data_IF_300047477281
#
_entry.id   IF_300047477281
#
_cell.length_a   1.000
_cell.length_b   1.000
_cell.length_c   1.000
_cell.angle_alpha   90.00
_cell.angle_beta   90.00
_cell.angle_gamma   90.00
#
_symmetry.space_group_name_H-M   'P 1'
#
loop_
_entity.id
_entity.type
_entity.pdbx_description
1 polymer ?
#
# COMPACT_ATOMS: atom_id res chain seq x y z
N UNK A 1 -68.56 -9.12 -36.94
CA UNK A 1 -67.30 -9.25 -37.40
C UNK A 1 -66.89 -7.73 -36.92
N UNK A 2 -67.72 -6.73 -37.60
CA UNK A 2 -67.11 -5.33 -37.84
C UNK A 2 -67.25 -4.46 -36.10
N UNK A 3 -68.71 -5.08 -35.25
CA UNK A 3 -68.91 -4.40 -34.56
C UNK A 3 -68.15 -5.02 -33.02
N UNK A 4 -67.22 -6.43 -33.48
CA UNK A 4 -66.49 -7.33 -32.73
C UNK A 4 -64.82 -6.76 -32.67
N UNK A 5 -64.65 -6.00 -33.80
CA UNK A 5 -63.49 -5.21 -34.33
C UNK A 5 -63.37 -3.42 -33.57
N UNK A 6 -64.80 -3.06 -33.56
CA UNK A 6 -64.99 -1.45 -33.45
C UNK A 6 -64.92 -1.84 -31.70
N UNK A 7 -64.76 -2.93 -30.64
CA UNK A 7 -64.85 -3.07 -30.05
C UNK A 7 -63.75 -3.23 -29.38
N UNK A 8 -62.66 -3.83 -29.63
CA UNK A 8 -61.30 -4.69 -29.99
C UNK A 8 -60.64 -2.66 -29.81
N UNK A 9 -61.03 -2.15 -31.40
CA UNK A 9 -60.39 -0.72 -31.45
C UNK A 9 -60.85 0.18 -30.14
N UNK A 10 -62.08 0.01 -29.62
CA UNK A 10 -62.10 0.84 -28.57
C UNK A 10 -61.78 0.52 -27.50
N UNK A 11 -61.52 -0.85 -26.69
CA UNK A 11 -60.31 -1.29 -26.24
C UNK A 11 -59.07 -0.88 -26.00
N UNK A 12 -58.55 -1.11 -26.96
CA UNK A 12 -57.23 -0.50 -27.36
C UNK A 12 -56.88 1.27 -27.29
N UNK A 13 -57.85 1.92 -27.86
CA UNK A 13 -57.78 3.63 -27.08
C UNK A 13 -57.78 3.54 -25.60
N UNK A 14 -58.08 2.84 -24.69
CA UNK A 14 -58.31 3.38 -23.62
C UNK A 14 -56.30 3.31 -23.27
N UNK A 15 -56.26 4.61 -22.46
CA UNK A 15 -54.54 5.01 -22.27
C UNK A 15 -54.18 4.04 -21.07
N UNK A 16 -55.32 3.49 -20.36
CA UNK A 16 -54.95 2.60 -19.28
C UNK A 16 -54.61 1.15 -19.94
N UNK A 17 -55.48 0.35 -20.62
CA UNK A 17 -55.19 -0.48 -21.51
C UNK A 17 -53.78 -1.18 -22.19
N UNK A 18 -53.59 -0.03 -22.68
CA UNK A 18 -51.83 0.23 -23.43
C UNK A 18 -50.94 -0.15 -22.11
N UNK A 19 -51.05 0.55 -21.35
CA UNK A 19 -50.32 0.81 -19.97
C UNK A 19 -50.23 -1.11 -19.68
N UNK A 20 -51.45 -1.40 -19.65
CA UNK A 20 -51.32 -2.78 -19.06
C UNK A 20 -51.18 -3.88 -19.77
N UNK A 21 -51.03 -3.91 -21.08
CA UNK A 21 -50.18 -4.80 -22.09
C UNK A 21 -48.79 -4.50 -21.88
N UNK A 22 -48.63 -3.28 -22.07
CA UNK A 22 -47.35 -3.12 -21.86
C UNK A 22 -46.21 -3.67 -20.54
N UNK A 23 -46.81 -3.37 -19.69
CA UNK A 23 -46.52 -4.23 -18.62
C UNK A 23 -46.36 -5.33 -18.94
N UNK A 24 -47.45 -5.92 -19.06
CA UNK A 24 -47.21 -7.56 -19.34
C UNK A 24 -46.32 -8.36 -20.14
N UNK A 25 -45.73 -7.51 -21.12
CA UNK A 25 -45.21 -7.61 -22.01
C UNK A 25 -44.07 -7.28 -21.57
N UNK A 26 -43.59 -5.97 -21.23
CA UNK A 26 -42.47 -6.26 -20.35
C UNK A 26 -41.74 -6.97 -19.13
N UNK A 27 -42.81 -7.31 -18.28
CA UNK A 27 -42.81 -8.46 -16.92
C UNK A 27 -42.30 -10.26 -17.88
N UNK A 28 -43.10 -10.30 -18.97
CA UNK A 28 -42.72 -11.41 -19.43
C UNK A 28 -41.08 -11.51 -20.31
N UNK A 29 -40.97 -10.09 -20.59
CA UNK A 29 -39.67 -9.80 -21.32
C UNK A 29 -38.88 -10.41 -20.33
N UNK A 30 -38.54 -8.99 -18.92
CA UNK A 30 -37.41 -9.45 -17.88
C UNK A 30 -37.27 -10.43 -17.22
N UNK A 31 -38.64 -11.62 -17.11
CA UNK A 31 -38.74 -12.83 -16.72
C UNK A 31 -38.10 -13.58 -17.39
N UNK A 32 -38.11 -13.59 -18.94
CA UNK A 32 -37.71 -14.17 -19.71
C UNK A 32 -35.61 -13.77 -19.73
N UNK A 33 -35.22 -12.53 -19.77
CA UNK A 33 -33.90 -12.10 -19.96
C UNK A 33 -33.19 -12.88 -18.22
N UNK A 34 -34.48 -12.75 -17.39
CA UNK A 34 -33.83 -13.26 -15.94
C UNK A 34 -33.62 -14.59 -15.66
N UNK A 35 -34.01 -15.81 -16.74
CA UNK A 35 -34.11 -17.23 -17.00
C UNK A 35 -32.69 -17.09 -18.10
N UNK A 36 -32.59 -16.33 -18.80
CA UNK A 36 -32.03 -16.51 -19.89
C UNK A 36 -30.26 -16.53 -18.69
N UNK A 37 -30.21 -14.99 -18.25
CA UNK A 37 -28.79 -14.68 -17.20
C UNK A 37 -28.55 -16.30 -16.55
N UNK A 38 -29.90 -16.74 -15.80
CA UNK A 38 -29.58 -17.81 -14.65
C UNK A 38 -28.88 -18.69 -15.42
N UNK A 39 -29.79 -19.26 -16.07
CA UNK A 39 -29.24 -20.29 -17.27
C UNK A 39 -27.46 -20.04 -18.11
N UNK A 40 -27.24 -18.83 -17.93
CA UNK A 40 -26.00 -18.77 -18.87
C UNK A 40 -24.95 -18.58 -17.35
N UNK A 41 -25.02 -18.02 -16.30
CA UNK A 41 -24.10 -17.98 -15.31
C UNK A 41 -24.08 -19.02 -14.54
N UNK A 42 -24.83 -19.94 -14.07
CA UNK A 42 -24.58 -21.56 -13.92
C UNK A 42 -24.02 -22.65 -14.86
N UNK A 43 -23.97 -21.82 -15.66
CA UNK A 43 -22.80 -23.06 -16.60
C UNK A 43 -21.30 -23.05 -16.36
N UNK A 44 -20.81 -21.70 -16.21
CA UNK A 44 -19.76 -21.11 -15.72
C UNK A 44 -19.33 -21.82 -14.02
N UNK A 45 -19.97 -21.49 -13.19
CA UNK A 45 -19.79 -22.30 -11.89
C UNK A 45 -19.86 -23.63 -11.23
N UNK A 46 -18.59 -24.04 -10.96
CA UNK A 46 -18.02 -25.42 -10.58
C UNK A 46 -19.07 -26.03 -9.70
N UNK A 47 -18.86 -25.14 -8.36
CA UNK A 47 -18.82 -25.14 -7.22
C UNK A 47 -20.91 -25.05 -7.03
N UNK A 48 -21.68 -25.99 -5.93
CA UNK A 48 -22.66 -26.08 -5.74
C UNK A 48 -23.37 -24.70 -4.96
N UNK A 49 -22.50 -24.02 -4.36
CA UNK A 49 -22.82 -23.08 -3.16
C UNK A 49 -22.99 -21.54 -4.14
N UNK A 50 -21.76 -21.71 -4.91
CA UNK A 50 -22.12 -20.39 -6.34
C UNK A 50 -22.93 -20.47 -6.78
N UNK A 51 -23.27 -21.36 -7.47
CA UNK A 51 -24.72 -21.82 -8.17
C UNK A 51 -26.20 -21.01 -7.49
N UNK A 52 -25.91 -21.58 -6.45
CA UNK A 52 -27.40 -21.46 -5.50
C UNK A 52 -27.29 -19.79 -5.41
N UNK A 53 -26.29 -19.09 -4.58
CA UNK A 53 -26.34 -17.54 -4.63
C UNK A 53 -26.12 -16.89 -6.03
N UNK A 54 -25.36 -16.99 -6.88
CA UNK A 54 -25.83 -16.39 -8.59
C UNK A 54 -27.16 -16.49 -8.50
N UNK A 55 -28.21 -17.82 -8.47
CA UNK A 55 -29.34 -17.64 -8.80
C UNK A 55 -30.39 -16.91 -8.22
N UNK A 56 -30.33 -17.01 -7.15
CA UNK A 56 -30.90 -15.65 -5.68
C UNK A 56 -30.60 -14.70 -6.33
N UNK A 57 -29.22 -14.01 -6.21
CA UNK A 57 -28.62 -13.13 -6.82
C UNK A 57 -29.22 -12.21 -7.83
N UNK A 58 -29.36 -12.86 -9.54
CA UNK A 58 -30.08 -12.79 -10.42
C UNK A 58 -31.88 -12.41 -10.26
N UNK A 59 -32.38 -13.05 -9.48
CA UNK A 59 -33.74 -13.62 -9.14
C UNK A 59 -33.97 -12.28 -7.76
N UNK A 60 -33.08 -12.00 -7.51
CA UNK A 60 -33.57 -10.42 -6.39
C UNK A 60 -33.05 -9.29 -7.38
N UNK A 61 -31.98 -9.13 -8.35
CA UNK A 61 -31.96 -8.37 -8.89
C UNK A 61 -33.44 -8.41 -10.49
N UNK A 62 -33.58 -9.44 -10.17
CA UNK A 62 -34.89 -9.39 -11.54
C UNK A 62 -36.30 -9.10 -10.84
N UNK A 63 -36.63 -9.70 -9.55
CA UNK A 63 -37.45 -8.62 -8.67
C UNK A 63 -37.30 -7.67 -8.90
N UNK A 64 -36.37 -7.13 -8.64
CA UNK A 64 -35.56 -5.29 -8.31
C UNK A 64 -36.08 -4.64 -10.07
N UNK A 65 -35.32 -5.26 -10.87
CA UNK A 65 -35.96 -4.90 -12.11
C UNK A 65 -37.40 -4.54 -12.61
N UNK A 66 -38.07 -5.69 -12.34
CA UNK A 66 -40.01 -5.60 -12.20
C UNK A 66 -40.79 -4.35 -11.70
N UNK A 67 -40.09 -4.41 -10.32
CA UNK A 67 -40.47 -3.54 -9.71
C UNK A 67 -40.66 -1.65 -9.84
N UNK A 68 -38.70 -1.57 -10.41
CA UNK A 68 -38.74 -0.36 -11.20
C UNK A 68 -39.61 -0.52 -13.02
N UNK A 69 -39.42 -0.76 -12.94
CA UNK A 69 -40.31 -0.83 -14.37
C UNK A 69 -41.60 -0.46 -14.70
N UNK A 70 -42.79 -1.64 -13.75
CA UNK A 70 -44.04 -1.14 -13.31
C UNK A 70 -43.88 -0.14 -12.76
N UNK A 71 -43.00 0.31 -11.58
CA UNK A 71 -43.14 1.83 -11.80
C UNK A 71 -43.08 3.21 -12.28
N UNK A 72 -42.15 2.99 -13.00
CA UNK A 72 -42.13 3.52 -14.43
C UNK A 72 -43.41 3.82 -15.46
N UNK A 73 -44.18 3.06 -15.77
CA UNK A 73 -45.05 2.50 -16.47
C UNK A 73 -46.01 2.95 -15.99
N UNK A 74 -46.24 3.43 -14.63
CA UNK A 74 -47.72 4.18 -14.10
C UNK A 74 -47.02 5.37 -12.90
N UNK A 75 -46.09 5.49 -13.13
CA UNK A 75 -45.90 7.43 -12.95
C UNK A 75 -46.40 8.21 -12.79
N UNK A 76 -47.33 8.14 -13.37
CA UNK A 76 -48.57 9.44 -13.92
C UNK A 76 -49.77 9.41 -12.70
N UNK A 77 -49.67 8.18 -11.72
CA UNK A 77 -50.43 7.68 -10.85
C UNK A 77 -49.49 7.87 -9.19
N UNK A 78 -48.82 7.83 -9.21
CA UNK A 78 -47.57 7.53 -8.44
C UNK A 78 -46.91 8.68 -7.76
N UNK A 79 -47.20 9.67 -8.14
CA UNK A 79 -46.43 10.82 -7.87
C UNK A 79 -45.35 11.23 -6.39
N UNK A 80 -46.20 10.70 -5.37
CA UNK A 80 -45.73 10.57 -3.76
C UNK A 80 -44.64 9.67 -3.79
N UNK A 81 -45.09 8.03 -4.79
CA UNK A 81 -44.03 7.19 -4.24
C UNK A 81 -42.62 7.71 -5.30
N UNK A 82 -42.39 8.27 -6.23
CA UNK A 82 -41.16 8.84 -6.66
C UNK A 82 -39.87 9.36 -6.04
N UNK A 83 -40.55 10.56 -4.96
CA UNK A 83 -40.18 11.74 -4.09
C UNK A 83 -39.55 10.20 -3.33
N UNK A 84 -40.69 9.65 -2.62
CA UNK A 84 -39.87 8.61 -1.48
C UNK A 84 -38.85 7.79 -2.19
N UNK A 85 -39.37 7.20 -3.14
CA UNK A 85 -38.07 6.06 -3.81
C UNK A 85 -36.58 7.01 -4.03
N UNK A 86 -36.54 8.09 -4.28
CA UNK A 86 -35.47 9.50 -4.53
C UNK A 86 -34.80 9.72 -3.28
N UNK A 87 -35.56 9.77 -2.26
CA UNK A 87 -35.05 10.01 -1.30
C UNK A 87 -34.24 8.75 -0.53
N UNK A 88 -34.98 7.39 -0.49
CA UNK A 88 -34.79 6.54 -0.03
C UNK A 88 -33.58 5.63 -0.96
N UNK A 89 -33.38 6.23 -2.00
CA UNK A 89 -32.29 5.60 -3.35
C UNK A 89 -31.37 6.57 -2.46
N UNK A 90 -31.17 7.82 -1.89
CA UNK A 90 -29.99 8.71 -1.47
C UNK A 90 -29.86 8.36 -0.47
N UNK A 91 -30.29 7.82 0.39
CA UNK A 91 -30.19 7.05 1.93
C UNK A 91 -29.52 5.50 1.48
N UNK A 92 -29.77 5.32 0.59
CA UNK A 92 -28.89 3.73 0.33
C UNK A 92 -27.40 3.86 -0.54
N UNK A 93 -27.60 5.26 -1.06
CA UNK A 93 -26.20 5.40 -1.85
C UNK A 93 -25.50 6.46 -0.90
N UNK A 94 -25.60 6.87 -0.43
CA UNK A 94 -24.75 7.40 1.14
C UNK A 94 -24.86 6.35 2.16
N UNK A 95 -25.22 5.21 2.51
CA UNK A 95 -24.69 3.86 3.31
C UNK A 95 -24.09 2.60 2.78
N UNK A 96 -24.06 3.03 0.91
CA UNK A 96 -22.99 2.12 0.06
C UNK A 96 -21.75 2.47 -0.19
N UNK A 97 -22.10 4.23 0.08
CA UNK A 97 -20.42 5.06 -0.60
C UNK A 97 -19.04 3.95 -0.50
N UNK A 98 -18.71 3.51 0.99
CA UNK A 98 -17.94 2.62 0.57
C UNK A 98 -17.36 2.02 -0.42
N UNK A 99 -18.62 1.30 -0.32
CA UNK A 99 -18.61 -0.28 -1.03
C UNK A 99 -18.24 0.51 -2.60
N UNK A 100 -19.20 1.51 -2.88
CA UNK A 100 -19.11 2.16 -4.20
C UNK A 100 -17.45 2.47 -4.71
N UNK A 101 -17.57 3.28 -3.81
CA UNK A 101 -15.79 3.77 -4.11
C UNK A 101 -14.55 2.66 -3.80
N UNK A 102 -14.74 1.46 -3.00
CA UNK A 102 -14.07 0.31 -3.25
C UNK A 102 -13.94 -0.28 -4.65
N UNK A 103 -15.02 -0.48 -5.48
CA UNK A 103 -15.12 -1.04 -6.52
C UNK A 103 -14.63 -0.03 -7.47
N UNK A 104 -14.98 1.21 -7.33
CA UNK A 104 -14.02 2.47 -8.32
C UNK A 104 -12.53 2.30 -8.02
N UNK A 105 -12.14 1.73 -6.85
CA UNK A 105 -10.78 2.01 -6.51
C UNK A 105 -10.09 0.70 -6.95
N UNK A 106 -11.13 -0.61 -7.00
CA UNK A 106 -10.63 -1.54 -7.50
C UNK A 106 -10.22 -1.44 -9.45
N UNK A 107 -11.07 -0.69 -10.13
CA UNK A 107 -11.08 -0.19 -11.36
C UNK A 107 -10.00 0.67 -11.44
N UNK A 108 -9.70 1.54 -10.21
CA UNK A 108 -8.75 2.26 -10.66
C UNK A 108 -7.12 1.61 -10.27
N UNK A 109 -7.00 1.07 -9.43
CA UNK A 109 -6.00 -0.06 -9.38
C UNK A 109 -5.54 -0.38 -10.25
N UNK A 110 -6.71 -1.52 -11.02
CA UNK A 110 -6.77 -2.51 -12.13
C UNK A 110 -5.73 -2.08 -13.41
N UNK A 111 -6.28 -0.78 -13.98
CA UNK A 111 -6.20 -0.38 -15.19
C UNK A 111 -5.14 1.32 -15.48
N UNK A 112 -4.94 1.43 -13.81
CA UNK A 112 -4.44 2.95 -13.28
C UNK A 112 -2.86 2.60 -13.13
N UNK A 113 -2.05 1.30 -13.37
CA UNK A 113 -0.62 1.16 -12.96
C UNK A 113 -0.63 1.46 -11.36
N UNK A 114 -1.31 1.29 -10.40
CA UNK A 114 -0.53 1.95 -8.78
C UNK A 114 0.03 1.02 -8.10
N UNK A 115 -0.48 -0.50 -8.70
CA UNK A 115 0.18 -1.60 -7.98
C UNK A 115 -0.21 -2.75 -8.43
N UNK A 116 0.19 -4.12 -7.98
CA UNK A 116 0.02 -5.23 -8.76
C UNK A 116 0.19 -6.80 -7.45
N UNK A 117 0.01 -7.88 -7.94
CA UNK A 117 0.47 -8.82 -6.76
C UNK A 117 1.38 -9.26 -7.17
N UNK A 118 2.29 -9.31 -5.92
CA UNK A 118 3.71 -9.28 -6.09
C UNK A 118 4.57 -7.87 -5.34
N UNK A 119 3.94 -6.83 -5.56
CA UNK A 119 4.60 -5.59 -5.03
C UNK A 119 4.24 -5.58 -3.95
N UNK A 120 5.70 -4.80 -3.38
CA UNK A 120 5.78 -3.59 -1.80
C UNK A 120 4.70 -2.58 -1.93
N UNK A 121 3.79 -2.56 -0.87
CA UNK A 121 3.13 -1.25 -0.99
C UNK A 121 2.94 -0.84 0.66
N UNK A 122 2.67 0.50 0.81
CA UNK A 122 2.13 1.00 1.68
C UNK A 122 0.56 1.83 1.36
N UNK A 123 -0.38 1.28 1.85
CA UNK A 123 -1.55 1.60 1.88
C UNK A 123 -2.27 1.69 3.05
N UNK A 124 -3.37 2.63 3.32
CA UNK A 124 -3.98 2.98 4.36
C UNK A 124 -3.05 2.62 5.79
N UNK A 125 -1.78 3.64 5.91
CA UNK A 125 -1.11 2.60 6.92
C UNK A 125 -0.26 2.07 6.69
N UNK A 126 -0.66 0.71 6.50
CA UNK A 126 -0.32 -0.34 6.57
C UNK A 126 0.98 -0.88 5.12
N UNK A 127 1.79 -0.88 5.79
CA UNK A 127 3.18 -1.73 4.29
C UNK A 127 3.13 -3.34 4.68
N UNK A 128 3.09 -3.76 3.12
CA UNK A 128 3.63 -5.21 2.88
C UNK A 128 3.15 -5.52 1.33
N UNK A 129 3.35 -6.31 1.16
CA UNK A 129 3.54 -7.48 0.20
C UNK A 129 2.27 -7.73 -0.81
N UNK A 130 1.86 -7.30 -1.84
CA UNK A 130 0.40 -7.08 -2.41
C UNK A 130 0.10 -8.75 -2.73
N UNK A 131 -1.03 -9.56 -2.05
CA UNK A 131 -1.08 -10.89 -2.30
C UNK A 131 -2.31 -11.04 -3.35
N UNK A 132 -3.04 -10.35 -3.20
CA UNK A 132 -4.40 -9.92 -4.24
C UNK A 132 -5.39 -8.67 -4.04
N UNK A 133 -5.76 -8.59 -5.35
CA UNK A 133 -6.46 -7.39 -5.62
C UNK A 133 -8.03 -7.71 -6.03
N UNK A 134 -8.69 -7.84 -4.60
CA UNK A 134 -10.33 -8.53 -5.12
C UNK A 134 -11.19 -7.00 -4.88
N UNK A 135 -12.27 -7.05 -5.57
CA UNK A 135 -13.63 -6.09 -6.00
C UNK A 135 -13.55 -5.26 -4.82
N UNK A 136 -13.40 -5.68 -3.51
CA UNK A 136 -13.78 -4.39 -2.05
C UNK A 136 -12.29 -4.31 -1.67
N UNK A 137 -11.34 -5.51 -1.58
CA UNK A 137 -10.62 -5.21 -0.71
C UNK A 137 -9.19 -6.05 -1.74
N UNK A 138 -8.01 -5.04 -1.33
CA UNK A 138 -7.05 -5.66 -1.48
C UNK A 138 -5.73 -6.55 -0.42
N UNK A 139 -5.47 -7.68 -0.82
CA UNK A 139 -4.89 -8.73 0.48
C UNK A 139 -3.69 -8.49 0.63
N UNK A 140 -2.65 -7.87 1.89
CA UNK A 140 -1.65 -7.51 1.93
C UNK A 140 -0.94 -8.80 3.09
N UNK A 141 -0.01 -9.07 2.38
CA UNK A 141 0.85 -9.47 3.57
C UNK A 141 1.79 -8.27 4.40
N UNK A 142 1.48 -8.64 5.69
CA UNK A 142 2.40 -7.00 6.28
C UNK A 142 4.01 -7.19 6.69
N UNK A 143 4.20 -6.20 6.74
CA UNK A 143 5.92 -6.05 7.03
C UNK A 143 5.69 -4.95 8.45
N UNK A 144 6.61 -4.93 9.14
CA UNK A 144 7.40 -3.88 9.68
C UNK A 144 6.01 -3.19 11.10
N UNK A 145 5.26 -3.92 11.70
CA UNK A 145 4.68 -3.49 12.99
C UNK A 145 5.07 -4.76 14.12
N UNK A 146 5.10 -5.45 14.10
CA UNK A 146 5.42 -6.58 15.56
C UNK A 146 7.13 -6.43 15.42
N UNK A 147 7.63 -6.35 14.14
CA UNK A 147 9.45 -7.05 13.92
C UNK A 147 9.50 -5.71 12.63
N UNK A 148 10.97 -5.66 13.61
CA UNK A 148 11.79 -4.76 12.59
C UNK A 148 11.51 -4.42 10.82
N UNK A 149 11.34 -3.52 10.34
CA UNK A 149 10.64 -2.43 9.35
C UNK A 149 10.68 -3.65 8.09
N UNK A 150 11.42 -4.41 7.51
CA UNK A 150 11.28 -4.94 6.99
C UNK A 150 11.19 -6.24 6.43
N UNK A 151 10.58 -7.25 7.91
CA UNK A 151 10.12 -8.58 7.84
C UNK A 151 8.63 -8.68 7.68
N UNK A 152 8.34 -9.68 7.48
CA UNK A 152 7.00 -10.09 7.49
C UNK A 152 6.47 -10.23 8.69
N UNK A 153 5.55 -9.93 9.22
CA UNK A 153 4.54 -10.32 10.66
C UNK A 153 3.57 -11.39 10.80
N UNK A 154 3.52 -11.95 9.94
CA UNK A 154 3.13 -13.02 9.31
C UNK A 154 1.22 -12.92 9.54
N UNK A 155 0.93 -11.46 9.35
CA UNK A 155 -0.38 -10.90 9.35
C UNK A 155 -0.78 -10.73 7.72
N UNK A 156 -1.75 -11.19 7.58
CA UNK A 156 -2.74 -10.91 5.99
C UNK A 156 -3.84 -9.93 6.70
N UNK A 157 -3.75 -9.05 6.07
CA UNK A 157 -4.53 -7.77 6.07
C UNK A 157 -5.57 -7.10 5.24
N UNK A 158 -6.52 -6.84 4.92
CA UNK A 158 -7.66 -6.78 3.28
C UNK A 158 -8.45 -5.34 3.79
N UNK A 159 -7.56 -4.45 3.38
CA UNK A 159 -7.48 -2.95 2.88
C UNK A 159 -8.89 -2.80 1.87
N UNK A 160 -9.54 -2.11 2.39
CA UNK A 160 -10.11 -1.70 1.26
C UNK A 160 -9.94 -0.76 0.31
N UNK A 161 -10.36 -1.05 -0.92
CA UNK A 161 -9.49 -0.24 -2.00
C UNK A 161 -10.07 1.54 -2.35
N UNK A 162 -11.14 1.34 -1.62
CA UNK A 162 -11.76 2.94 -1.73
C UNK A 162 -10.35 4.17 -0.78
N UNK A 163 -9.54 3.45 0.17
CA UNK A 163 -8.15 4.12 0.40
C UNK A 163 -7.17 4.49 -0.75
N UNK A 164 -7.21 4.06 -2.07
CA UNK A 164 -6.76 4.44 -3.17
C UNK A 164 -6.69 5.98 -3.70
N UNK A 165 -8.45 6.54 -2.80
CA UNK A 165 -8.25 7.89 -3.08
C UNK A 165 -8.59 8.86 -2.11
N UNK A 166 -7.99 7.89 -0.64
CA UNK A 166 -8.57 8.83 0.01
C UNK A 166 -7.00 9.25 1.07
N UNK A 167 -5.94 8.28 0.86
CA UNK A 167 -4.30 8.13 1.03
C UNK A 167 -3.50 7.94 -0.04
N UNK A 168 -2.21 8.19 0.25
CA UNK A 168 -0.93 8.61 -0.98
C UNK A 168 -0.50 7.27 -0.87
N UNK A 169 -0.59 6.30 -2.02
CA UNK A 169 0.02 4.69 -2.85
C UNK A 169 1.32 4.87 -2.63
N UNK A 170 2.50 4.42 -1.79
CA UNK A 170 3.70 4.05 -1.67
C UNK A 170 3.89 2.93 -2.13
N UNK A 171 4.51 3.01 -3.46
CA UNK A 171 4.68 1.62 -4.10
C UNK A 171 6.66 1.40 -4.07
N UNK A 172 6.76 0.64 -3.74
CA UNK A 172 8.43 0.67 -3.00
C UNK A 172 9.20 -0.51 -4.15
N UNK A 173 8.01 -1.50 -5.25
CA UNK A 173 8.31 -2.28 -6.16
C UNK A 173 7.93 -2.18 -7.55
N UNK A 174 7.48 -1.05 -7.53
CA UNK A 174 6.80 -0.60 -9.10
C UNK A 174 7.76 -0.73 -10.19
N UNK A 175 7.82 0.11 -10.58
CA UNK A 175 8.72 0.50 -12.05
C UNK A 175 10.39 1.27 -11.36
N UNK A 176 10.50 1.26 -9.85
CA UNK A 176 12.62 0.95 -9.71
C UNK A 176 12.27 0.19 -7.91
N UNK A 177 12.49 -1.05 -9.14
CA UNK A 177 12.30 -2.02 -7.74
C UNK A 177 13.63 -2.23 -7.00
N UNK A 178 14.27 -0.52 -6.48
CA UNK A 178 15.17 -0.47 -5.81
C UNK A 178 15.36 0.63 -4.76
N UNK A 179 15.83 1.08 -3.43
CA UNK A 179 15.98 1.72 -2.66
C UNK A 179 17.22 2.43 -2.55
N UNK A 180 17.63 3.67 -2.42
CA UNK A 180 18.20 4.69 -1.82
C UNK A 180 18.28 4.52 -0.05
N UNK A 181 19.55 3.51 0.27
CA UNK A 181 19.39 3.07 1.64
C UNK A 181 20.23 4.04 2.31
N UNK A 182 20.80 4.68 3.66
CA UNK A 182 22.07 5.05 4.00
C UNK A 182 22.18 4.27 5.59
N UNK A 183 23.56 4.42 5.69
CA UNK A 183 23.84 4.04 7.47
C UNK A 183 24.88 4.85 7.29
N UNK A 184 24.61 5.16 8.84
CA UNK A 184 25.94 6.53 9.10
C UNK A 184 26.53 5.80 10.28
N UNK A 185 27.78 5.58 10.05
CA UNK A 185 28.92 5.21 10.85
C UNK A 185 29.40 6.21 11.94
N UNK A 186 29.51 6.35 12.62
CA UNK A 186 30.44 7.22 14.02
C UNK A 186 31.90 6.69 14.14
N UNK A 187 32.49 7.90 14.03
CA UNK A 187 33.91 7.23 14.19
C UNK A 187 34.41 8.53 15.14
N UNK A 188 35.44 7.85 15.85
CA UNK A 188 35.71 8.78 16.80
C UNK A 188 36.96 10.29 16.36
N UNK A 189 36.75 10.96 16.93
CA UNK A 189 37.78 12.30 16.98
C UNK A 189 39.01 11.58 17.39
N UNK A 190 40.10 11.95 16.38
CA UNK A 190 41.37 11.11 16.49
C UNK A 190 41.67 10.27 15.85
N UNK A 191 40.37 9.48 15.15
CA UNK A 191 41.01 8.41 14.19
C UNK A 191 41.79 9.17 12.81
N UNK A 192 42.05 8.49 12.36
CA UNK A 192 42.27 8.92 10.68
C UNK A 192 41.20 8.90 9.99
N UNK A 193 40.62 9.85 9.38
CA UNK A 193 39.62 10.19 8.58
C UNK A 193 39.86 9.84 6.93
N UNK A 194 40.91 10.22 6.73
CA UNK A 194 41.53 9.49 5.59
C UNK A 194 41.36 8.13 5.05
N UNK A 195 42.16 7.18 6.05
CA UNK A 195 42.19 5.75 6.28
C UNK A 195 40.54 5.62 6.68
N UNK A 196 39.82 6.04 7.24
CA UNK A 196 38.55 5.69 7.48
C UNK A 196 37.66 5.58 6.32
N UNK A 197 37.46 6.40 5.37
CA UNK A 197 37.00 6.85 4.42
C UNK A 197 37.53 5.55 3.41
N UNK A 198 38.87 5.42 3.30
CA UNK A 198 39.25 4.52 2.11
C UNK A 198 38.57 2.84 2.99
N UNK A 199 38.83 2.23 3.67
CA UNK A 199 37.87 1.57 4.44
C UNK A 199 36.50 1.44 4.25
N UNK A 200 36.08 2.54 4.31
CA UNK A 200 34.11 2.17 4.35
C UNK A 200 33.92 2.28 2.75
N UNK A 201 34.50 3.22 1.83
CA UNK A 201 34.30 3.02 0.58
C UNK A 201 34.75 1.64 -0.30
N UNK A 202 35.96 1.28 0.28
CA UNK A 202 36.08 -0.89 -0.34
C UNK A 202 35.31 -1.64 -0.03
N UNK A 203 35.01 -1.02 1.33
CA UNK A 203 33.74 -2.38 2.12
C UNK A 203 32.24 -2.16 1.23
N UNK A 204 31.99 -0.76 0.58
CA UNK A 204 30.84 -0.24 0.16
C UNK A 204 30.69 -0.99 -1.24
N UNK A 205 31.91 -1.02 -2.13
CA UNK A 205 32.03 -1.08 -2.85
C UNK A 205 32.11 -2.85 -2.71
N UNK A 206 32.73 -3.31 -2.49
CA UNK A 206 32.90 -5.09 -2.23
C UNK A 206 31.42 -5.61 -1.79
N UNK A 207 30.53 -5.00 -0.69
CA UNK A 207 29.12 -5.58 -0.51
C UNK A 207 28.16 -5.18 -1.80
N UNK A 208 28.43 -4.20 -2.25
CA UNK A 208 27.35 -3.72 -3.34
C UNK A 208 27.58 -3.74 -4.03
N UNK A 209 27.48 -5.33 -4.63
CA UNK A 209 27.90 -5.64 -6.08
C UNK A 209 27.72 -4.74 -7.37
N UNK A 210 29.05 -4.57 -8.37
CA UNK A 210 28.66 -4.06 -9.48
C UNK A 210 27.33 -4.33 -10.26
N UNK A 211 27.09 -5.84 -9.89
CA UNK A 211 26.03 -6.23 -10.76
C UNK A 211 24.69 -5.64 -10.27
N UNK A 212 24.13 -4.97 -9.30
CA UNK A 212 23.33 -4.69 -8.35
C UNK A 212 23.10 -3.18 -8.33
N UNK A 213 23.99 -2.22 -8.82
CA UNK A 213 24.69 -0.83 -9.37
C UNK A 213 24.02 -1.30 -11.23
N UNK A 214 24.53 -1.81 -11.95
CA UNK A 214 24.21 -1.59 -13.47
C UNK A 214 23.05 -2.40 -13.76
N UNK A 215 22.29 -3.17 -12.57
CA UNK A 215 20.51 -3.27 -12.36
C UNK A 215 19.86 -2.43 -12.14
N UNK A 216 20.10 -1.61 -10.91
CA UNK A 216 19.32 0.03 -10.91
C UNK A 216 19.53 0.64 -11.71
N UNK A 217 20.92 0.96 -12.25
CA UNK A 217 21.03 1.93 -13.52
C UNK A 217 20.12 1.86 -14.63
N UNK A 218 20.06 0.42 -14.99
CA UNK A 218 18.84 -0.30 -15.98
C UNK A 218 17.62 0.25 -15.83
N UNK A 219 16.80 0.03 -14.57
CA UNK A 219 15.76 0.36 -14.14
C UNK A 219 15.63 1.95 -14.02
N UNK A 220 16.16 2.72 -13.84
CA UNK A 220 16.69 4.11 -13.77
C UNK A 220 16.71 4.83 -15.10
N UNK A 221 17.24 4.41 -16.37
CA UNK A 221 16.64 4.72 -17.60
C UNK A 221 16.19 4.27 -17.66
N UNK A 222 14.64 3.35 -17.35
CA UNK A 222 13.54 3.03 -18.16
C UNK A 222 12.71 4.13 -16.98
N UNK A 223 13.21 4.67 -16.21
CA UNK A 223 12.21 5.98 -15.39
C UNK A 223 12.40 7.14 -15.91
N UNK A 224 13.65 7.67 -16.60
CA UNK A 224 13.46 8.70 -17.12
C UNK A 224 13.08 8.95 -18.56
N UNK A 225 12.93 7.80 -18.82
CA UNK A 225 12.04 7.98 -20.11
C UNK A 225 10.57 7.66 -19.85
N UNK A 226 10.06 7.65 -19.01
CA UNK A 226 9.18 7.46 -18.71
C UNK A 226 8.42 8.66 -17.95
N UNK A 227 9.30 8.95 -17.14
CA UNK A 227 8.79 10.60 -16.52
C UNK A 227 9.62 11.74 -16.26
N UNK A 228 9.55 12.67 -15.74
CA UNK A 228 10.38 14.10 -16.26
C UNK A 228 10.83 14.36 -14.84
N UNK A 229 12.02 13.61 -14.70
CA UNK A 229 13.07 13.53 -13.71
C UNK A 229 14.62 14.23 -13.83
N UNK A 230 15.13 13.93 -12.77
CA UNK A 230 16.93 14.22 -12.55
C UNK A 230 17.63 13.09 -12.89
N UNK A 231 18.55 12.82 -13.61
CA UNK A 231 19.25 11.79 -13.63
C UNK A 231 19.76 11.81 -12.50
N UNK A 232 19.55 11.20 -11.31
CA UNK A 232 20.09 10.90 -9.42
C UNK A 232 21.69 9.95 -9.66
N UNK A 233 22.60 10.07 -9.16
CA UNK A 233 23.68 9.22 -8.69
C UNK A 233 22.92 8.17 -8.40
N UNK A 234 23.41 6.71 -8.65
CA UNK A 234 23.25 5.55 -8.43
C UNK A 234 24.13 4.76 -7.80
N UNK A 235 25.38 5.05 -8.28
CA UNK A 235 26.55 4.73 -7.61
C UNK A 235 27.11 4.95 -6.07
N UNK A 236 27.21 3.97 -5.12
CA UNK A 236 27.52 3.66 -3.71
C UNK A 236 28.62 5.28 -3.30
N UNK A 237 28.30 6.04 -2.14
CA UNK A 237 29.30 7.23 -2.24
C UNK A 237 29.44 7.10 -0.52
N UNK A 238 30.43 7.82 0.03
CA UNK A 238 31.02 7.68 1.36
C UNK A 238 31.06 9.75 1.41
N UNK A 239 30.03 9.59 2.19
CA UNK A 239 30.83 11.19 2.97
C UNK A 239 30.67 11.43 4.70
N UNK A 240 31.08 12.75 4.55
CA UNK A 240 31.66 13.15 5.90
C UNK A 240 30.76 14.34 6.34
N UNK A 241 30.21 13.72 8.11
CA UNK A 241 29.79 15.08 8.58
C UNK A 241 30.55 15.45 9.90
N UNK A 242 30.55 16.61 10.32
CA UNK A 242 31.25 16.41 11.49
C UNK A 242 29.78 16.95 12.84
N UNK A 243 30.20 16.19 13.86
CA UNK A 243 28.94 16.39 14.83
C UNK A 243 30.20 16.80 16.00
N UNK A 244 29.03 17.59 17.22
CA UNK A 244 29.69 17.68 18.61
C UNK A 244 30.21 16.65 19.33
N UNK A 245 30.35 15.45 19.19
CA UNK A 245 30.72 14.00 19.34
C UNK A 245 31.82 13.32 18.87
N UNK A 246 31.25 13.18 17.42
CA UNK A 246 32.20 12.37 16.09
C UNK A 246 32.28 12.87 14.85
N UNK A 247 33.22 12.29 14.54
CA UNK A 247 32.75 12.10 12.61
C UNK A 247 32.11 11.27 12.09
N UNK A 248 30.81 11.67 11.62
CA UNK A 248 29.52 10.69 10.52
C UNK A 248 29.98 10.35 9.58
N UNK A 249 30.20 9.32 9.04
CA UNK A 249 30.22 8.76 7.80
C UNK A 249 29.17 7.96 7.54
N UNK A 250 28.48 8.93 6.44
CA UNK A 250 27.17 8.56 6.07
C UNK A 250 27.57 7.82 4.54
N UNK A 251 26.98 6.65 4.44
CA UNK A 251 27.30 5.42 3.18
C UNK A 251 26.11 5.68 3.08
N UNK A 252 25.74 5.88 1.52
CA UNK A 252 24.56 5.91 0.90
C UNK A 252 24.92 4.86 -0.12
N UNK A 253 24.04 4.06 -0.64
CA UNK A 253 24.19 3.27 -1.74
C UNK A 253 22.05 2.76 -2.16
N UNK A 254 22.45 1.90 -3.25
CA UNK A 254 21.55 1.74 -3.92
C UNK A 254 20.62 0.18 -3.64
N UNK A 255 20.24 -1.07 -3.46
CA UNK A 255 19.94 -1.71 -3.06
C UNK A 255 18.33 -2.25 -3.64
N UNK A 256 18.58 -3.64 -3.73
CA UNK A 256 16.98 -3.96 -4.08
C UNK A 256 16.18 -3.93 -2.64
N UNK A 257 14.66 -3.81 -3.01
CA UNK A 257 13.75 -3.37 -1.75
C UNK A 257 13.72 -4.57 -0.90
N UNK A 258 14.08 -6.11 -1.40
CA UNK A 258 14.18 -6.98 -0.45
C UNK A 258 15.16 -7.45 0.31
N UNK A 259 16.43 -6.88 0.14
CA UNK A 259 17.35 -7.23 0.37
C UNK A 259 17.92 -6.12 1.36
N UNK A 260 17.38 -5.06 1.54
CA UNK A 260 17.95 -3.73 2.27
C UNK A 260 18.34 -4.17 3.54
N UNK A 261 17.85 -5.58 4.51
CA UNK A 261 18.22 -5.56 5.77
C UNK A 261 19.41 -6.52 5.43
N UNK A 262 19.51 -7.37 4.55
CA UNK A 262 20.64 -8.39 4.59
C UNK A 262 21.94 -7.64 4.40
N UNK A 263 22.11 -6.30 3.56
CA UNK A 263 22.77 -5.67 2.96
C UNK A 263 23.65 -5.08 3.66
N UNK A 264 22.84 -4.33 4.77
CA UNK A 264 22.80 -3.44 6.03
C UNK A 264 23.82 -4.56 6.76
N UNK A 265 23.36 -5.45 7.06
CA UNK A 265 23.90 -6.56 7.95
C UNK A 265 24.99 -6.52 7.92
N UNK A 266 25.77 -7.18 6.36
CA UNK A 266 26.64 -7.40 5.86
C UNK A 266 28.20 -6.25 5.73
N UNK A 267 27.12 -5.07 5.65
CA UNK A 267 28.06 -4.14 5.72
C UNK A 267 28.63 -3.57 7.14
N UNK A 268 27.48 -3.62 7.94
CA UNK A 268 27.91 -3.37 9.44
C UNK A 268 29.19 -4.31 9.73
N UNK A 269 28.93 -6.05 9.61
CA UNK A 269 30.05 -6.80 9.62
C UNK A 269 31.11 -6.54 9.31
N UNK A 270 31.40 -6.34 8.00
CA UNK A 270 32.58 -5.91 6.70
C UNK A 270 33.19 -5.06 8.09
N UNK A 271 32.40 -3.56 8.32
CA UNK A 271 33.05 -2.60 8.54
C UNK A 271 33.53 -2.39 10.33
N UNK A 272 32.84 -3.51 10.54
CA UNK A 272 33.21 -3.76 12.13
C UNK A 272 34.76 -4.68 12.19
N UNK A 273 34.79 -5.26 11.21
CA UNK A 273 36.36 -6.66 10.89
C UNK A 273 37.59 -5.70 10.43
N UNK A 274 36.93 -5.11 9.79
CA UNK A 274 38.11 -3.92 8.74
C UNK A 274 38.76 -2.82 10.07
N UNK A 275 37.52 -2.15 10.84
CA UNK A 275 37.97 -1.28 11.73
C UNK A 275 38.76 -2.11 12.44
N UNK A 276 38.68 -3.28 13.35
CA UNK A 276 39.37 -3.98 14.24
C UNK A 276 40.62 -3.95 13.42
N UNK A 277 40.77 -4.43 12.56
CA UNK A 277 42.00 -4.59 11.47
C UNK A 277 43.31 -3.35 11.76
N UNK A 278 42.55 -2.34 12.05
CA UNK A 278 43.25 -1.18 12.10
C UNK A 278 44.71 -0.87 13.13
N UNK A 279 43.86 -1.74 14.44
CA UNK A 279 44.70 -1.87 15.66
C UNK A 279 44.36 -0.37 16.26
N UNK A 280 43.44 0.10 16.01
CA UNK A 280 42.83 1.33 17.03
C UNK A 280 43.56 2.97 16.11
N UNK A 281 43.79 2.56 14.89
CA UNK A 281 44.15 3.90 13.90
C UNK A 281 42.57 4.26 13.71
N UNK A 282 41.72 3.87 13.48
CA UNK A 282 39.93 3.81 13.21
C UNK A 282 39.10 3.30 14.27
N UNK A 283 38.18 3.71 14.76
CA UNK A 283 37.50 3.57 15.99
C UNK A 283 36.20 4.23 16.00
N UNK A 284 34.93 3.06 15.81
CA UNK A 284 33.99 3.27 16.43
C UNK A 284 33.40 4.25 17.49
N UNK A 285 33.04 5.34 17.47
CA UNK A 285 32.65 6.30 18.57
C UNK A 285 31.46 5.62 19.62
N UNK A 286 31.94 5.28 20.71
CA UNK A 286 31.15 5.61 21.40
C UNK A 286 30.77 6.84 21.81
N UNK A 287 29.28 7.22 22.90
CA UNK A 287 29.04 8.39 23.37
C UNK A 287 30.26 8.84 24.44
N UNK A 288 31.04 9.84 23.82
CA UNK A 288 31.76 10.51 24.34
C UNK A 288 32.02 11.60 25.27
N UNK A 289 32.15 11.47 26.47
CA UNK A 289 32.00 12.22 27.42
C UNK A 289 32.81 12.76 28.24
N UNK A 290 33.47 14.16 27.94
CA UNK A 290 34.40 15.00 27.91
C UNK A 290 34.19 15.60 29.38
N UNK A 291 34.90 15.30 30.47
CA UNK A 291 35.19 15.68 31.97
C UNK A 291 35.96 16.68 31.71
N UNK A 292 35.23 18.02 32.02
CA UNK A 292 36.54 19.42 31.54
C UNK A 292 37.20 19.22 32.77
N UNK A 293 36.99 18.66 34.12
CA UNK A 293 37.90 19.16 35.48
C UNK A 293 37.31 18.50 36.10
N UNK A 294 38.36 17.33 36.86
CA UNK A 294 38.06 16.45 37.77
C UNK A 294 38.11 17.97 38.90
N UNK A 295 36.89 17.42 39.74
CA UNK A 295 36.98 18.30 41.41
C UNK A 295 38.01 18.02 41.95
N UNK A 296 38.22 19.45 42.64
CA UNK A 296 39.22 19.28 43.10
C UNK A 296 39.14 18.80 44.64
N UNK A 297 39.73 17.88 45.00
CA UNK A 297 39.63 17.31 46.17
C UNK A 297 40.09 17.88 47.21
N UNK A 298 39.57 18.12 48.58
CA UNK A 298 39.37 18.92 49.20
C UNK A 298 39.95 17.70 50.39
N UNK A 299 41.45 17.35 50.22
CA UNK A 299 41.49 16.41 51.44
C UNK A 299 42.38 16.80 52.55
N UNK A 300 41.17 16.96 53.47
CA UNK A 300 41.42 17.26 54.91
C UNK A 300 42.45 16.17 56.00
N UNK A 301 43.56 16.22 55.81
CA UNK A 301 44.60 15.53 56.34
C UNK A 301 44.08 15.48 58.35
N UNK A 302 43.59 14.67 58.72
CA UNK A 302 42.82 14.79 60.28
C UNK A 302 44.88 14.33 61.09
N UNK A 303 45.46 15.32 61.42
CA UNK A 303 46.83 15.44 62.44
C UNK A 303 46.30 14.79 63.29
N UNK A 304 46.63 13.74 63.64
CA UNK A 304 46.65 13.23 64.93
C UNK A 304 47.56 13.46 66.00
N UNK A 305 47.87 14.74 66.22
CA UNK A 305 49.02 14.87 67.49
C UNK A 305 48.71 14.33 68.74
N UNK A 306 49.13 13.35 68.61
CA UNK A 306 48.66 12.33 70.32
C UNK A 306 49.82 13.74 70.71
N UNK A 307 49.25 14.56 71.61
CA UNK A 307 50.38 15.05 72.80
C UNK A 307 51.36 13.65 73.61
N UNK A 308 52.76 13.76 73.59
CA UNK A 308 53.24 12.95 74.75
C UNK A 308 53.01 13.70 76.22
N UNK A 309 52.68 13.84 77.05
CA UNK A 309 52.99 14.43 78.13
C UNK A 309 53.14 13.18 79.28
N UNK A 310 54.60 13.32 79.94
CA UNK A 310 55.09 12.63 80.98
C UNK A 310 54.66 11.06 81.42
#
# INVERSE_FOLDING_TARGET
>A
MAQLIELIQSLYRDPMLIKFTFAIVGIITISFLIRFFQYSLTRYLKDSDGRYYARKLVAFLGYLAGFVFITIVFKDRLGGLTVAVGVASAGITFALQEVISSIAGWIAISFGDFYKPGDRVQLGGIKGDVIDIGILRTTVMELGEWVDSDLYTGRIVRIANSFVFKEPVFNYSGDFPFLWDEIKIPVKYGSNPQLAREILDRVLNEVVSEEIVLSAKKYWQKMLKKYLIENAKIEPRVTLFLTDNWMEFTLRYVVNYKQRRSIKDQLFTQILDAFTKTQGQVSIASTTVHLVESPVFDVRLRNDHSHSSL
#
